data_IF_845623838696
#
_entry.id   IF_845623838696
#
_cell.length_a   1.000
_cell.length_b   1.000
_cell.length_c   1.000
_cell.angle_alpha   90.00
_cell.angle_beta   90.00
_cell.angle_gamma   90.00
#
_symmetry.space_group_name_H-M   'P 1'
#
loop_
_entity.id
_entity.type
_entity.pdbx_description
1 polymer ?
#
# COMPACT_ATOMS: atom_id res chain seq x y z
N UNK A 1 -15.21 -27.41 4.03
CA UNK A 1 -13.92 -28.05 4.61
C UNK A 1 -12.58 -27.16 3.54
N UNK A 2 -12.70 -27.71 1.98
CA UNK A 2 -11.35 -27.05 1.32
C UNK A 2 -12.09 -25.52 1.26
N UNK A 3 -12.90 -25.13 1.52
CA UNK A 3 -13.59 -23.70 0.77
C UNK A 3 -12.86 -22.53 2.08
N UNK A 4 -12.91 -23.24 3.93
CA UNK A 4 -12.04 -22.51 5.14
C UNK A 4 -11.10 -22.10 4.82
N UNK A 5 -10.40 -23.50 4.13
CA UNK A 5 -8.67 -23.63 3.88
C UNK A 5 -8.22 -22.50 2.86
N UNK A 6 -8.84 -22.40 1.86
CA UNK A 6 -8.51 -21.53 1.06
C UNK A 6 -8.51 -19.89 1.42
N UNK A 7 -9.55 -19.99 2.42
CA UNK A 7 -9.76 -18.12 3.05
C UNK A 7 -8.67 -18.08 3.98
N UNK A 8 -8.25 -19.43 4.88
CA UNK A 8 -7.29 -19.30 5.56
C UNK A 8 -5.77 -18.95 4.68
N UNK A 9 -5.57 -19.26 3.64
CA UNK A 9 -4.33 -19.41 3.05
C UNK A 9 -4.12 -17.76 2.72
N UNK A 10 -5.24 -17.32 2.01
CA UNK A 10 -6.03 -16.16 1.22
C UNK A 10 -5.19 -14.97 2.26
N UNK A 11 -6.12 -15.25 3.81
CA UNK A 11 -5.91 -13.81 4.53
C UNK A 11 -4.26 -14.17 5.06
N UNK A 12 -3.56 -15.35 5.61
CA UNK A 12 -2.19 -15.55 5.76
C UNK A 12 -1.45 -14.59 4.39
N UNK A 13 -1.81 -14.83 3.31
CA UNK A 13 -1.21 -14.10 1.72
C UNK A 13 -1.08 -12.39 2.64
N UNK A 14 -2.53 -11.85 2.81
CA UNK A 14 -2.48 -10.43 2.93
C UNK A 14 -1.59 -9.95 4.21
N UNK A 15 -1.61 -11.13 4.74
CA UNK A 15 -0.49 -10.65 6.58
C UNK A 15 0.77 -10.31 6.23
N UNK A 16 0.86 -11.47 5.13
CA UNK A 16 2.58 -11.80 5.15
C UNK A 16 2.81 -10.58 4.16
N UNK A 17 1.88 -9.86 3.13
CA UNK A 17 1.87 -8.41 2.54
C UNK A 17 2.36 -7.54 3.46
N UNK A 18 1.30 -7.82 4.45
CA UNK A 18 1.10 -6.58 5.62
C UNK A 18 2.55 -6.23 6.10
N UNK A 19 3.07 -7.47 6.58
CA UNK A 19 4.49 -7.45 7.09
C UNK A 19 5.95 -6.95 6.17
N UNK A 20 5.63 -7.75 5.14
CA UNK A 20 6.49 -6.75 3.86
C UNK A 20 6.63 -5.39 3.76
N UNK A 21 5.43 -5.05 3.90
CA UNK A 21 4.62 -3.77 3.39
C UNK A 21 5.50 -2.56 4.68
N UNK A 22 5.13 -2.87 5.65
CA UNK A 22 5.59 -2.57 6.80
C UNK A 22 6.78 -2.57 7.00
N UNK A 23 7.91 -3.42 6.98
CA UNK A 23 9.44 -3.20 6.84
C UNK A 23 9.89 -2.66 5.96
N UNK A 24 9.56 -2.49 4.56
CA UNK A 24 10.26 -1.78 3.45
C UNK A 24 9.24 -0.29 3.78
N UNK A 25 8.33 0.20 4.30
CA UNK A 25 8.22 1.76 5.25
C UNK A 25 9.27 1.95 6.14
N UNK A 26 9.19 0.99 7.06
CA UNK A 26 10.11 1.08 7.99
C UNK A 26 11.70 1.03 7.68
N UNK A 27 12.36 1.13 6.64
CA UNK A 27 13.56 1.19 5.77
C UNK A 27 13.68 2.30 5.31
N UNK A 28 12.57 2.79 4.36
CA UNK A 28 12.50 3.85 3.70
C UNK A 28 13.64 5.02 4.56
N UNK A 29 13.86 6.38 3.59
CA UNK A 29 14.34 7.36 4.15
C UNK A 29 12.96 8.42 5.16
N UNK A 30 13.48 8.62 6.02
CA UNK A 30 12.88 9.44 7.09
C UNK A 30 12.22 10.67 6.67
N UNK A 31 12.39 11.14 5.39
CA UNK A 31 11.74 12.46 5.23
C UNK A 31 10.79 11.96 4.32
N UNK A 32 11.05 10.60 3.36
CA UNK A 32 10.09 10.26 2.61
C UNK A 32 8.95 9.37 3.55
N UNK A 33 9.26 8.84 4.54
CA UNK A 33 8.21 8.03 5.51
C UNK A 33 7.63 9.49 6.28
N UNK A 34 8.21 10.43 6.81
CA UNK A 34 7.10 11.82 7.13
C UNK A 34 5.94 12.18 6.22
N UNK A 35 6.81 12.66 4.83
CA UNK A 35 5.71 13.22 3.82
C UNK A 35 4.75 12.05 3.80
N UNK A 36 4.94 10.85 3.18
CA UNK A 36 3.77 9.86 3.40
C UNK A 36 2.58 9.78 4.36
N UNK A 37 3.52 9.40 5.77
CA UNK A 37 2.85 9.82 6.68
C UNK A 37 1.37 10.66 7.10
N UNK A 38 2.18 11.59 6.44
CA UNK A 38 1.49 13.29 6.91
C UNK A 38 0.26 13.49 6.14
N UNK A 39 0.53 13.03 4.63
CA UNK A 39 0.06 13.37 3.15
C UNK A 39 -1.46 12.04 3.70
N UNK A 40 -1.05 11.02 3.93
CA UNK A 40 -2.03 9.36 4.59
C UNK A 40 -2.88 10.17 6.38
N UNK A 41 -2.24 10.53 6.92
CA UNK A 41 -3.13 11.37 8.41
C UNK A 41 -4.01 12.44 7.45
N UNK A 42 -3.68 13.76 6.99
CA UNK A 42 -4.30 14.43 6.33
C UNK A 42 -5.62 13.90 5.79
N UNK A 43 -5.71 12.75 5.08
CA UNK A 43 -6.98 12.51 3.93
C UNK A 43 -7.70 11.29 4.90
N UNK A 44 -6.89 10.07 5.34
CA UNK A 44 -7.40 8.62 5.49
C UNK A 44 -9.05 9.13 6.16
N UNK A 45 -8.90 9.96 6.82
CA UNK A 45 -10.44 10.06 7.48
C UNK A 45 -11.63 10.69 6.49
N UNK A 46 -10.79 11.14 5.58
CA UNK A 46 -11.90 12.42 4.48
C UNK A 46 -11.90 11.59 3.63
N UNK A 47 -11.12 10.76 2.76
CA UNK A 47 -11.03 9.83 1.63
C UNK A 47 -11.31 8.77 1.87
N UNK A 48 -10.58 7.77 2.91
CA UNK A 48 -10.39 6.15 2.59
C UNK A 48 -9.19 6.05 2.75
N UNK A 49 -9.28 4.40 2.89
CA UNK A 49 -7.90 4.12 1.93
C UNK A 49 -7.66 3.84 0.84
N UNK A 50 -9.33 3.11 0.55
CA UNK A 50 -9.91 2.57 -1.05
C UNK A 50 -8.93 3.73 -2.19
N UNK A 51 -9.56 5.12 -1.78
CA UNK A 51 -9.60 6.17 -2.73
C UNK A 51 -7.89 6.64 -2.74
N UNK A 52 -7.30 6.39 -1.47
CA UNK A 52 -6.26 6.96 -1.79
C UNK A 52 -5.07 6.05 -2.43
N UNK A 53 -5.64 4.56 -2.51
CA UNK A 53 -4.60 3.68 -2.80
C UNK A 53 -4.69 3.95 -4.40
N UNK A 54 -5.92 3.88 -4.59
CA UNK A 54 -6.32 3.97 -6.11
C UNK A 54 -5.49 5.44 -6.77
N UNK A 55 -5.31 6.50 -6.37
CA UNK A 55 -4.72 7.40 -6.32
C UNK A 55 -2.63 7.64 -6.47
N UNK A 56 -2.83 6.87 -5.51
CA UNK A 56 -1.18 6.30 -5.66
C UNK A 56 -1.26 5.42 -6.40
N UNK A 57 -1.49 4.30 -6.72
CA UNK A 57 -1.52 3.32 -8.10
C UNK A 57 -1.83 3.75 -9.28
N UNK A 58 -2.71 4.79 -9.59
CA UNK A 58 -3.15 5.79 -11.30
C UNK A 58 -1.06 6.65 -11.09
N UNK A 59 -0.79 7.41 -10.17
CA UNK A 59 0.31 7.54 -9.96
C UNK A 59 1.59 6.88 -10.71
N UNK A 60 1.57 5.58 -9.94
CA UNK A 60 2.80 4.75 -10.31
C UNK A 60 2.53 4.12 -11.67
N UNK A 61 1.44 4.27 -12.49
CA UNK A 61 1.92 3.95 -13.30
C UNK A 61 1.76 4.87 -14.53
N UNK A 62 1.47 6.19 -14.33
CA UNK A 62 2.50 6.88 -14.93
C UNK A 62 3.33 7.39 -15.10
N UNK A 63 4.16 7.27 -13.93
CA UNK A 63 5.52 7.25 -13.98
C UNK A 63 6.20 6.24 -14.69
N UNK A 64 5.49 4.96 -14.59
CA UNK A 64 6.29 3.90 -15.50
C UNK A 64 6.17 3.97 -17.05
N UNK A 65 5.26 4.74 -17.21
CA UNK A 65 4.89 5.11 -18.51
C UNK A 65 5.77 5.86 -18.74
N UNK A 66 5.83 7.19 -18.35
CA UNK A 66 6.96 8.07 -18.41
C UNK A 66 8.34 7.65 -18.65
N UNK A 67 9.11 6.68 -18.13
CA UNK A 67 10.74 6.55 -18.12
C UNK A 67 10.60 5.08 -19.07
N UNK A 68 9.20 4.47 -19.44
CA UNK A 68 9.25 3.64 -20.78
C UNK A 68 9.41 4.02 -22.00
N UNK A 69 9.45 5.76 -21.98
CA UNK A 69 9.83 6.08 -23.47
C UNK A 69 10.77 7.24 -23.62
#
# INVERSE_FOLDING_TARGET
>A
MAEKKNQEEILKGMDDAAKLAHDEFTNMPEDIRKQAAAWMRKWYLKAGYRRLGRILVSFAKEVERREAD
#
